data_IF_003014132751
#
_entry.id   IF_003014132751
#
_cell.length_a   1.000
_cell.length_b   1.000
_cell.length_c   1.000
_cell.angle_alpha   90.00
_cell.angle_beta   90.00
_cell.angle_gamma   90.00
#
_symmetry.space_group_name_H-M   'P 1'
#
loop_
_entity.id
_entity.type
_entity.pdbx_description
1 polymer ?
#
# COMPACT_ATOMS: atom_id res chain seq x y z
N UNK A 1 -66.06 15.80 -38.66
CA UNK A 1 -64.85 16.63 -37.71
C UNK A 1 -64.67 16.42 -36.67
N UNK A 2 -63.62 15.53 -36.04
CA UNK A 2 -63.62 14.93 -34.64
C UNK A 2 -61.94 16.55 -34.05
N UNK A 3 -63.20 17.26 -33.19
CA UNK A 3 -62.39 18.08 -32.30
C UNK A 3 -61.43 17.58 -31.39
N UNK A 4 -59.92 17.49 -32.13
CA UNK A 4 -58.93 17.31 -31.14
C UNK A 4 -58.73 18.40 -30.17
N UNK A 5 -59.06 17.88 -28.93
CA UNK A 5 -58.94 19.25 -27.83
C UNK A 5 -57.43 19.41 -27.67
N UNK A 6 -57.20 20.96 -27.76
CA UNK A 6 -56.30 22.05 -27.60
C UNK A 6 -55.62 21.52 -26.01
N UNK A 7 -56.13 20.41 -25.41
CA UNK A 7 -55.32 19.62 -24.06
C UNK A 7 -54.17 18.91 -24.47
N UNK A 8 -54.72 18.07 -25.72
CA UNK A 8 -53.70 16.89 -26.67
C UNK A 8 -52.34 17.55 -27.03
N UNK A 9 -51.92 18.74 -27.18
CA UNK A 9 -51.05 19.28 -27.81
C UNK A 9 -49.92 20.22 -26.86
N UNK A 10 -50.92 20.60 -25.74
CA UNK A 10 -50.29 21.06 -24.40
C UNK A 10 -48.80 19.56 -23.75
N UNK A 11 -49.09 18.63 -24.05
CA UNK A 11 -48.89 17.59 -23.21
C UNK A 11 -47.66 16.72 -23.96
N UNK A 12 -47.61 17.28 -25.19
CA UNK A 12 -46.46 16.64 -25.87
C UNK A 12 -45.45 17.31 -25.61
N UNK A 13 -44.76 18.53 -25.55
CA UNK A 13 -43.40 19.56 -24.82
C UNK A 13 -43.51 18.39 -23.62
N UNK A 14 -43.85 17.95 -22.91
CA UNK A 14 -44.14 17.61 -21.32
C UNK A 14 -43.34 16.25 -21.77
N UNK A 15 -43.51 15.54 -22.62
CA UNK A 15 -43.26 14.03 -22.72
C UNK A 15 -41.81 13.89 -23.60
N UNK A 16 -41.72 15.32 -24.02
CA UNK A 16 -40.14 15.43 -24.70
C UNK A 16 -39.36 15.56 -23.65
N UNK A 17 -39.34 16.29 -22.56
CA UNK A 17 -38.64 16.92 -21.63
C UNK A 17 -38.30 15.41 -20.56
N UNK A 18 -38.93 14.77 -20.29
CA UNK A 18 -39.15 13.84 -19.50
C UNK A 18 -37.89 12.42 -19.99
N UNK A 19 -37.42 12.59 -21.87
CA UNK A 19 -36.78 11.95 -22.41
C UNK A 19 -35.27 12.72 -22.39
N UNK A 20 -35.11 13.60 -21.84
CA UNK A 20 -33.71 14.71 -21.59
C UNK A 20 -33.27 13.97 -20.31
N UNK A 21 -32.75 12.66 -20.26
CA UNK A 21 -32.51 12.18 -18.77
C UNK A 21 -30.80 12.40 -19.13
N UNK A 22 -30.17 13.43 -17.85
CA UNK A 22 -29.09 13.10 -17.67
C UNK A 22 -28.01 12.02 -18.27
N UNK A 23 -27.51 12.21 -19.30
CA UNK A 23 -26.18 11.15 -19.80
C UNK A 23 -25.74 10.84 -18.47
N UNK A 24 -25.32 9.72 -18.56
CA UNK A 24 -24.65 8.89 -17.40
C UNK A 24 -23.26 9.59 -17.15
N UNK A 25 -22.30 10.15 -18.25
CA UNK A 25 -21.34 10.77 -17.83
C UNK A 25 -21.37 11.60 -17.42
N UNK A 26 -22.21 12.67 -16.79
CA UNK A 26 -22.60 13.65 -16.34
C UNK A 26 -22.26 13.40 -14.43
N UNK A 27 -22.63 12.18 -14.24
CA UNK A 27 -22.46 11.24 -12.85
C UNK A 27 -21.36 10.72 -12.65
N UNK A 28 -20.31 10.32 -13.85
CA UNK A 28 -19.23 9.67 -13.34
C UNK A 28 -18.08 11.07 -14.17
N UNK A 29 -17.76 11.54 -13.64
CA UNK A 29 -16.94 12.77 -14.12
C UNK A 29 -15.79 11.84 -12.62
N UNK A 30 -14.27 11.27 -13.06
CA UNK A 30 -13.22 10.90 -12.48
C UNK A 30 -13.16 12.94 -11.86
N UNK A 31 -12.31 12.87 -10.68
CA UNK A 31 -11.22 13.57 -10.58
C UNK A 31 -10.06 14.37 -11.57
N UNK A 32 -10.76 15.74 -12.10
CA UNK A 32 -10.02 16.27 -13.02
C UNK A 32 -8.88 17.04 -12.56
N UNK A 33 -8.50 16.73 -11.62
CA UNK A 33 -7.47 17.12 -10.75
C UNK A 33 -6.72 16.18 -9.55
N UNK A 34 -7.08 14.91 -9.57
CA UNK A 34 -6.75 14.26 -8.23
C UNK A 34 -6.02 12.95 -9.43
N UNK A 35 -4.72 12.71 -8.82
CA UNK A 35 -4.17 11.44 -9.36
C UNK A 35 -4.64 10.37 -8.40
N UNK A 36 -5.60 9.50 -9.70
CA UNK A 36 -5.43 8.43 -9.02
C UNK A 36 -5.12 7.03 -9.50
N UNK A 37 -5.41 5.93 -8.99
CA UNK A 37 -4.67 4.79 -8.97
C UNK A 37 -4.60 4.20 -10.50
N UNK A 38 -5.39 4.46 -11.24
CA UNK A 38 -5.72 4.14 -13.07
C UNK A 38 -4.75 5.17 -13.41
N UNK A 39 -4.87 5.92 -13.18
CA UNK A 39 -4.10 7.25 -14.11
C UNK A 39 -2.74 7.83 -13.47
N UNK A 40 -2.19 6.81 -12.46
CA UNK A 40 -0.92 7.49 -12.06
C UNK A 40 0.35 6.83 -13.06
N UNK A 41 0.05 5.83 -13.06
CA UNK A 41 1.19 5.29 -13.71
C UNK A 41 1.92 5.25 -15.49
N UNK A 42 2.14 6.27 -15.51
CA UNK A 42 1.78 6.34 -16.87
C UNK A 42 2.95 7.09 -17.91
N UNK A 43 3.99 7.24 -16.72
CA UNK A 43 5.72 7.60 -17.57
C UNK A 43 6.76 7.03 -16.30
N UNK A 44 7.70 6.98 -16.80
CA UNK A 44 8.95 6.60 -15.74
C UNK A 44 9.54 7.29 -14.52
N UNK A 45 8.75 9.11 -14.72
CA UNK A 45 8.73 9.63 -14.04
C UNK A 45 7.69 9.19 -12.11
N UNK A 46 6.05 9.13 -12.55
CA UNK A 46 5.13 8.45 -11.95
C UNK A 46 6.11 7.50 -11.62
N UNK A 47 6.41 6.03 -11.86
CA UNK A 47 7.28 5.22 -11.03
C UNK A 47 8.17 5.74 -10.16
N UNK A 48 8.75 6.49 -10.27
CA UNK A 48 10.20 6.94 -9.34
C UNK A 48 9.30 8.11 -8.02
N UNK A 49 8.31 9.01 -8.10
CA UNK A 49 7.48 9.09 -6.93
C UNK A 49 6.79 7.96 -6.60
N UNK A 50 6.13 7.01 -7.21
CA UNK A 50 5.73 5.88 -6.59
C UNK A 50 6.58 4.88 -5.39
N UNK A 51 7.56 4.54 -6.19
CA UNK A 51 8.74 4.20 -5.07
C UNK A 51 9.75 5.34 -4.16
N UNK A 52 9.61 6.73 -4.69
CA UNK A 52 9.90 7.79 -3.37
C UNK A 52 9.06 7.80 -2.54
N UNK A 53 8.38 7.69 -2.45
CA UNK A 53 7.45 7.91 -0.78
C UNK A 53 8.06 6.93 -0.01
N UNK A 54 8.67 6.16 0.00
CA UNK A 54 8.98 5.03 0.38
C UNK A 54 10.27 5.23 1.26
N UNK A 55 11.01 6.49 1.00
CA UNK A 55 12.52 6.60 1.35
C UNK A 55 11.65 7.85 1.99
N UNK A 56 11.06 8.08 2.34
CA UNK A 56 10.55 9.59 3.67
C UNK A 56 9.89 9.02 4.89
N UNK A 57 9.34 10.10 5.53
CA UNK A 57 8.56 9.80 6.65
C UNK A 57 7.74 7.73 7.06
N UNK A 58 7.73 7.40 6.20
CA UNK A 58 7.05 5.83 6.22
C UNK A 58 7.47 5.21 7.27
N UNK A 59 8.89 5.23 7.85
CA UNK A 59 9.58 4.22 8.19
C UNK A 59 9.66 5.01 10.02
N UNK A 60 9.18 5.71 10.17
CA UNK A 60 9.28 6.86 11.33
C UNK A 60 8.78 6.45 12.89
N UNK A 61 7.68 5.56 12.49
CA UNK A 61 7.06 4.67 13.82
C UNK A 61 8.17 3.87 14.22
N UNK A 62 8.78 3.24 13.08
CA UNK A 62 9.72 1.95 13.74
C UNK A 62 10.71 2.23 14.20
N UNK A 63 11.51 3.63 13.11
CA UNK A 63 12.89 4.09 13.34
C UNK A 63 12.74 4.84 14.83
N UNK A 64 11.73 5.78 14.65
CA UNK A 64 11.94 6.52 16.19
C UNK A 64 12.37 5.45 17.58
N UNK A 65 11.39 5.25 18.28
CA UNK A 65 11.24 4.76 19.41
C UNK A 65 11.48 3.34 19.53
N UNK A 66 10.77 2.50 18.54
CA UNK A 66 10.75 0.97 18.61
C UNK A 66 11.67 0.16 18.06
N UNK A 67 12.98 0.78 17.27
CA UNK A 67 14.18 0.23 16.74
C UNK A 67 14.92 0.50 18.23
N UNK A 68 14.58 1.62 18.99
CA UNK A 68 15.55 2.07 20.43
C UNK A 68 15.47 1.00 21.44
N UNK A 69 14.04 0.53 21.45
CA UNK A 69 13.48 -0.50 22.47
C UNK A 69 13.96 -1.99 22.20
N UNK A 70 13.31 -2.32 20.83
CA UNK A 70 13.64 -3.36 20.74
C UNK A 70 15.55 -3.63 20.36
N UNK A 71 16.02 -3.27 20.05
CA UNK A 71 17.67 -3.15 19.52
C UNK A 71 18.06 -2.97 20.71
N UNK A 72 18.58 -1.76 21.27
CA UNK A 72 19.93 -1.07 22.67
C UNK A 72 19.10 -1.38 23.86
N UNK A 73 17.84 -1.18 24.20
CA UNK A 73 17.08 -0.95 25.42
C UNK A 73 17.15 -2.54 25.67
N UNK A 74 16.71 -3.68 24.85
CA UNK A 74 16.84 -4.94 25.00
C UNK A 74 18.19 -5.83 24.94
N UNK A 75 19.22 -4.96 24.07
CA UNK A 75 20.90 -5.26 24.38
C UNK A 75 21.49 -4.74 25.51
N UNK A 76 20.50 -4.25 26.67
CA UNK A 76 21.19 -3.39 27.76
C UNK A 76 22.39 -2.39 27.46
N UNK A 77 21.96 -1.94 25.96
CA UNK A 77 23.01 -0.72 25.80
C UNK A 77 22.25 0.57 26.22
N UNK A 78 20.60 0.53 26.59
CA UNK A 78 20.13 2.31 26.52
C UNK A 78 19.49 1.31 27.71
N UNK A 79 19.83 2.56 28.87
CA UNK A 79 18.68 2.58 30.02
C UNK A 79 17.79 3.71 30.03
N UNK A 80 16.54 3.87 29.97
CA UNK A 80 15.63 4.50 30.37
C UNK A 80 14.22 3.61 31.30
N UNK A 81 14.36 5.14 32.18
CA UNK A 81 13.14 4.24 32.88
C UNK A 81 11.76 4.29 33.03
N UNK A 82 11.80 4.42 31.84
CA UNK A 82 10.26 3.94 31.26
C UNK A 82 10.43 3.11 29.74
N UNK A 83 11.59 2.36 29.89
CA UNK A 83 12.06 0.97 29.14
C UNK A 83 12.72 -0.10 29.86
N UNK A 84 12.44 -0.22 31.14
CA UNK A 84 13.17 -0.90 32.02
C UNK A 84 12.32 -2.39 31.51
N UNK A 85 10.93 -2.49 31.34
CA UNK A 85 10.62 -3.77 30.30
C UNK A 85 11.13 -4.51 29.50
N UNK A 86 12.06 -3.59 28.49
CA UNK A 86 12.74 -4.05 27.67
C UNK A 86 14.26 -5.08 27.91
N UNK A 87 14.95 -3.75 28.86
CA UNK A 87 16.08 -4.51 29.37
C UNK A 87 15.79 -6.19 30.44
N UNK A 88 14.68 -6.28 31.24
CA UNK A 88 13.84 -6.97 31.80
C UNK A 88 12.84 -8.42 31.30
N UNK A 89 12.85 -8.20 29.60
CA UNK A 89 12.38 -8.76 28.98
C UNK A 89 10.24 -9.19 29.52
N UNK A 90 10.18 -8.09 30.03
CA UNK A 90 9.09 -8.35 30.60
C UNK A 90 7.99 -7.60 29.64
N UNK A 91 8.19 -7.09 28.40
CA UNK A 91 7.13 -6.32 27.70
C UNK A 91 6.12 -6.89 27.81
N UNK A 92 4.43 -6.62 27.71
CA UNK A 92 3.25 -6.67 27.77
C UNK A 92 2.80 -6.74 26.32
N UNK A 93 1.65 -7.65 26.05
CA UNK A 93 0.92 -7.37 24.61
C UNK A 93 0.37 -5.88 24.38
N UNK A 94 0.42 -5.46 25.29
CA UNK A 94 -0.24 -3.85 24.80
C UNK A 94 0.79 -2.96 24.82
N UNK A 95 2.26 -2.75 25.12
CA UNK A 95 3.38 -2.20 25.05
C UNK A 95 3.15 -1.48 23.32
N UNK A 96 3.36 -0.05 23.70
CA UNK A 96 2.89 0.91 22.43
C UNK A 96 4.36 0.67 21.49
N UNK A 97 5.61 0.19 22.04
CA UNK A 97 6.18 0.14 20.99
C UNK A 97 6.44 -0.72 20.04
N UNK A 98 5.64 -2.07 20.74
CA UNK A 98 5.56 -3.06 19.99
C UNK A 98 4.41 -2.91 18.38
N UNK A 99 3.27 -2.16 19.13
CA UNK A 99 2.33 -1.75 18.29
C UNK A 99 2.45 -0.64 17.39
N UNK A 100 3.67 0.42 17.60
CA UNK A 100 3.82 0.92 16.21
C UNK A 100 4.84 0.46 15.60
N UNK A 101 6.24 -0.24 15.90
CA UNK A 101 6.45 -1.36 14.91
C UNK A 101 5.77 -2.30 14.09
N UNK A 102 4.99 -2.81 14.56
CA UNK A 102 4.10 -3.58 13.67
C UNK A 102 3.22 -2.71 13.04
N UNK A 103 2.50 -1.92 13.29
CA UNK A 103 1.66 -1.25 12.27
C UNK A 103 2.85 -0.33 11.30
N UNK A 104 4.29 0.02 11.46
CA UNK A 104 4.56 0.81 10.85
C UNK A 104 5.53 -0.29 9.44
N UNK A 105 5.88 -1.22 9.83
CA UNK A 105 5.90 -2.35 9.40
C UNK A 105 5.05 -2.66 8.48
N UNK A 106 3.87 -3.39 8.67
CA UNK A 106 3.06 -3.57 7.71
C UNK A 106 2.30 -2.41 7.06
N UNK A 107 2.33 -1.32 7.28
CA UNK A 107 1.83 -0.40 6.10
C UNK A 107 2.69 -0.38 5.07
N UNK A 108 4.33 -0.08 5.44
CA UNK A 108 5.48 -0.24 4.61
C UNK A 108 4.94 -1.38 3.39
N UNK A 109 4.76 -2.65 4.24
CA UNK A 109 4.29 -3.82 3.17
C UNK A 109 3.09 -3.69 2.30
N UNK A 110 2.26 -2.88 3.20
CA UNK A 110 1.05 -2.58 2.33
C UNK A 110 0.99 -1.67 1.05
N UNK A 111 2.05 -0.65 1.39
CA UNK A 111 2.01 0.53 0.17
C UNK A 111 3.15 -0.49 -0.70
N UNK A 112 3.96 -1.06 -0.23
CA UNK A 112 4.91 -1.88 -1.30
C UNK A 112 3.89 -2.76 -1.84
N UNK A 113 3.15 -3.46 -2.01
CA UNK A 113 2.20 -4.49 -2.42
C UNK A 113 1.21 -3.95 -3.12
N UNK A 114 0.75 -2.83 -3.20
CA UNK A 114 -0.47 -2.21 -3.67
C UNK A 114 0.64 -1.31 -5.05
N UNK A 115 1.42 -0.91 -4.72
CA UNK A 115 2.34 -0.41 -6.26
C UNK A 115 2.52 -1.51 -7.05
N UNK A 116 2.97 -2.70 -6.48
CA UNK A 116 3.84 -3.88 -7.37
C UNK A 116 2.50 -4.07 -7.72
N UNK A 117 1.13 -4.37 -7.25
CA UNK A 117 0.10 -4.95 -8.25
C UNK A 117 -0.69 -3.52 -9.25
N UNK A 118 -0.50 -2.43 -9.20
CA UNK A 118 -0.59 -1.63 -10.04
C UNK A 118 -0.02 -0.82 -11.23
N UNK A 119 1.57 -1.21 -10.46
CA UNK A 119 2.54 -0.99 -11.83
C UNK A 119 2.41 -2.34 -12.77
N UNK A 120 1.87 -3.77 -12.55
CA UNK A 120 2.09 -4.69 -13.28
C UNK A 120 0.95 -4.45 -13.88
N UNK A 121 -0.39 -3.86 -13.47
CA UNK A 121 -1.68 -3.98 -13.77
C UNK A 121 -1.79 -2.84 -14.83
N UNK A 122 -1.44 -1.25 -14.60
CA UNK A 122 -1.98 -0.02 -14.95
C UNK A 122 -0.85 0.23 -15.75
N UNK A 123 0.42 -0.03 -15.66
CA UNK A 123 1.61 0.71 -15.94
C UNK A 123 1.17 1.06 -17.56
N UNK A 124 1.18 2.41 -17.92
CA UNK A 124 1.48 3.51 -19.56
C UNK A 124 2.16 2.99 -20.42
N UNK A 125 1.65 2.85 -21.57
CA UNK A 125 3.05 2.86 -22.96
C UNK A 125 4.44 3.40 -22.75
N UNK A 126 4.42 4.66 -22.07
CA UNK A 126 5.44 5.46 -22.32
C UNK A 126 6.46 4.46 -20.86
N UNK A 127 6.27 3.98 -19.71
CA UNK A 127 7.00 3.22 -18.98
C UNK A 127 7.98 2.35 -19.98
N UNK A 128 9.12 2.36 -19.80
CA UNK A 128 10.02 1.22 -20.18
C UNK A 128 10.48 0.57 -19.13
N UNK A 129 10.67 -0.59 -19.81
CA UNK A 129 10.85 -2.05 -18.73
C UNK A 129 12.17 -2.00 -17.93
N UNK A 130 12.98 -0.98 -18.50
CA UNK A 130 14.21 -0.44 -17.33
C UNK A 130 13.95 0.01 -15.82
N UNK A 131 12.96 1.13 -16.15
CA UNK A 131 12.12 2.16 -15.07
C UNK A 131 11.34 0.92 -14.59
N UNK A 132 10.23 -0.12 -14.77
CA UNK A 132 9.09 -0.73 -14.37
C UNK A 132 10.20 -1.66 -13.61
N UNK A 133 11.01 -2.56 -14.44
CA UNK A 133 11.58 -3.40 -13.35
C UNK A 133 12.80 -2.44 -12.12
N UNK A 134 13.14 -1.81 -12.12
CA UNK A 134 14.10 -0.70 -11.51
C UNK A 134 12.86 -0.39 -10.16
N UNK A 135 11.67 -0.07 -10.45
CA UNK A 135 10.84 0.50 -9.98
C UNK A 135 10.19 -0.82 -8.80
N UNK A 136 9.93 -1.99 -9.20
CA UNK A 136 9.42 -3.19 -8.55
C UNK A 136 10.89 -3.85 -7.88
N UNK A 137 11.93 -3.82 -8.48
CA UNK A 137 12.82 -3.69 -7.36
C UNK A 137 13.12 -2.85 -6.21
N UNK A 138 13.21 -1.98 -6.40
CA UNK A 138 12.75 -1.04 -5.40
C UNK A 138 11.59 -1.52 -4.04
N UNK A 139 10.57 -1.32 -4.49
CA UNK A 139 9.18 -2.23 -3.88
C UNK A 139 9.68 -3.27 -3.28
N UNK A 140 10.28 -4.32 -3.72
CA UNK A 140 10.35 -5.78 -3.30
C UNK A 140 11.77 -5.99 -2.45
N UNK A 141 12.61 -4.97 -2.66
CA UNK A 141 13.88 -4.30 -1.62
C UNK A 141 13.20 -4.53 -0.28
N UNK A 142 12.24 -2.93 -0.08
CA UNK A 142 11.53 -2.56 1.02
C UNK A 142 10.76 -3.10 1.85
N UNK A 143 10.14 -4.28 0.68
CA UNK A 143 8.84 -5.17 1.65
C UNK A 143 9.84 -6.07 2.02
N UNK A 144 10.65 -6.48 1.91
CA UNK A 144 11.93 -7.98 2.18
C UNK A 144 12.17 -6.75 3.52
N UNK A 145 12.81 -5.61 3.40
CA UNK A 145 13.25 -5.13 4.29
C UNK A 145 12.35 -5.46 5.68
N UNK A 146 11.34 -4.52 5.20
CA UNK A 146 9.81 -4.60 6.56
C UNK A 146 9.47 -6.23 6.85
N UNK A 147 9.82 -7.46 6.22
CA UNK A 147 9.52 -8.77 6.71
C UNK A 147 10.69 -8.79 7.40
N UNK A 148 12.03 -8.58 6.99
CA UNK A 148 13.30 -8.91 7.86
C UNK A 148 12.97 -8.54 9.17
N UNK A 149 12.72 -7.33 9.65
CA UNK A 149 12.53 -7.06 11.16
C UNK A 149 11.01 -7.45 11.92
N UNK A 150 10.04 -7.95 10.79
CA UNK A 150 9.07 -8.48 11.55
C UNK A 150 9.66 -9.78 11.60
N UNK A 151 10.21 -10.58 11.43
CA UNK A 151 10.69 -12.25 11.54
C UNK A 151 11.68 -11.87 12.70
N UNK A 152 12.18 -11.08 12.41
CA UNK A 152 13.33 -10.68 14.21
C UNK A 152 12.70 -10.59 15.34
N UNK A 153 11.58 -9.50 15.25
CA UNK A 153 10.94 -9.30 16.36
C UNK A 153 9.48 -10.47 17.28
N UNK A 154 9.29 -10.76 16.12
CA UNK A 154 7.83 -12.13 16.02
C UNK A 154 8.29 -13.10 15.45
N UNK A 155 8.76 -13.67 15.02
CA UNK A 155 9.28 -14.79 14.07
C UNK A 155 8.23 -14.86 13.01
N UNK A 156 7.39 -16.05 14.02
CA UNK A 156 5.75 -16.18 12.66
C UNK A 156 5.42 -15.31 12.42
N UNK A 157 5.19 -14.41 11.37
CA UNK A 157 4.11 -13.46 11.03
C UNK A 157 3.19 -13.45 9.61
N UNK A 158 1.89 -13.35 9.43
CA UNK A 158 1.07 -13.29 8.21
C UNK A 158 2.37 -12.81 7.11
N UNK A 159 2.47 -13.63 5.97
CA UNK A 159 2.71 -12.83 4.49
C UNK A 159 1.53 -12.45 3.79
N UNK A 160 1.48 -11.22 3.24
CA UNK A 160 0.58 -10.54 2.62
C UNK A 160 1.26 -9.90 1.72
N UNK A 161 0.48 -10.36 0.49
CA UNK A 161 0.97 -9.91 -1.23
C UNK A 161 -0.26 -9.45 -2.08
N UNK A 162 -1.37 -9.32 -0.99
CA UNK A 162 -2.30 -8.33 -1.53
C UNK A 162 -3.03 -7.88 -0.63
N UNK A 163 -3.23 -6.66 -0.14
CA UNK A 163 -3.80 -5.95 1.19
C UNK A 163 -5.34 -6.23 0.60
N UNK A 164 -6.11 -5.74 -0.65
CA UNK A 164 -7.38 -5.58 -1.44
C UNK A 164 -8.19 -6.25 -0.53
N UNK A 165 -7.67 -7.63 -0.27
CA UNK A 165 -8.40 -8.61 -0.11
C UNK A 165 -8.44 -8.97 1.54
N UNK A 166 -7.70 -8.66 2.43
CA UNK A 166 -8.31 -8.03 3.91
C UNK A 166 -9.61 -7.25 4.07
N UNK A 167 -9.74 -6.05 3.27
CA UNK A 167 -10.95 -5.97 3.50
C UNK A 167 -12.30 -6.79 3.86
N UNK A 168 -12.52 -7.87 2.80
CA UNK A 168 -13.43 -8.78 2.79
C UNK A 168 -12.73 -10.55 3.87
N UNK A 169 -11.95 -10.28 3.68
CA UNK A 169 -11.26 -11.32 5.04
C UNK A 169 -10.09 -10.79 5.77
N UNK A 170 -10.38 -10.29 7.14
CA UNK A 170 -9.13 -9.47 7.49
C UNK A 170 -8.55 -10.42 8.29
N UNK A 171 -8.90 -11.91 8.76
CA UNK A 171 -7.92 -13.07 9.54
C UNK A 171 -7.01 -13.54 8.40
N UNK A 172 -5.83 -13.76 8.56
CA UNK A 172 -4.67 -13.92 7.79
C UNK A 172 -4.23 -14.86 9.12
N UNK A 173 -3.90 -15.80 8.62
CA UNK A 173 -2.54 -16.95 9.48
C UNK A 173 -1.41 -16.68 9.26
N UNK A 174 -0.48 -16.94 10.75
CA UNK A 174 0.63 -16.70 10.30
C UNK A 174 1.62 -18.17 9.66
N UNK A 175 2.53 -17.20 9.23
CA UNK A 175 3.36 -18.37 8.02
C UNK A 175 4.66 -18.84 9.18
N UNK A 176 5.19 -20.06 9.15
CA UNK A 176 6.75 -20.17 9.39
C UNK A 176 7.76 -19.37 9.30
N UNK A 177 8.38 -19.22 10.18
CA UNK A 177 9.91 -18.78 9.96
C UNK A 177 10.72 -18.74 9.17
N UNK A 178 10.90 -20.01 8.70
CA UNK A 178 11.50 -20.49 7.14
C UNK A 178 10.35 -19.78 5.81
N UNK A 179 9.45 -19.94 5.96
CA UNK A 179 8.87 -19.44 4.77
C UNK A 179 8.85 -17.92 4.53
N UNK A 180 8.94 -17.35 5.55
CA UNK A 180 9.18 -15.64 6.04
C UNK A 180 10.35 -15.42 5.35
N UNK A 181 11.23 -16.09 5.74
CA UNK A 181 12.95 -16.32 5.01
C UNK A 181 12.79 -16.20 3.56
N UNK A 182 12.13 -17.37 3.28
CA UNK A 182 12.04 -17.60 1.93
C UNK A 182 11.83 -16.53 0.98
N UNK A 183 10.14 -15.76 1.25
CA UNK A 183 9.98 -14.78 0.72
C UNK A 183 10.46 -13.51 0.71
N UNK A 184 11.25 -13.55 2.02
CA UNK A 184 12.46 -12.12 2.01
C UNK A 184 13.36 -12.26 0.85
N UNK A 185 13.86 -13.96 0.34
CA UNK A 185 14.55 -13.85 0.16
C UNK A 185 14.29 -13.87 -1.54
N UNK A 186 13.23 -14.70 -1.98
CA UNK A 186 12.63 -14.33 -3.65
C UNK A 186 12.65 -12.64 -3.90
N UNK A 187 11.70 -12.11 -2.70
CA UNK A 187 12.19 -10.28 -3.13
C UNK A 187 13.35 -9.63 -3.00
N UNK A 188 14.52 -9.99 -2.54
CA UNK A 188 15.90 -9.24 -2.36
C UNK A 188 16.65 -9.94 -3.80
N UNK A 189 16.74 -11.45 -4.18
CA UNK A 189 16.83 -11.85 -5.12
C UNK A 189 16.26 -11.14 -6.61
N UNK A 190 15.05 -10.37 -6.45
CA UNK A 190 14.69 -9.97 -7.73
C UNK A 190 14.90 -8.89 -7.78
N UNK A 191 15.40 -8.09 -6.00
CA UNK A 191 15.58 -6.36 -6.73
C UNK A 191 17.42 -6.52 -6.65
N UNK A 192 17.96 -7.60 -6.37
CA UNK A 192 19.23 -7.44 -6.94
C UNK A 192 19.09 -7.94 -8.54
N UNK A 193 19.00 -7.96 -8.83
CA UNK A 193 18.70 -8.70 -10.53
C UNK A 193 18.11 -7.21 -11.27
N UNK A 194 17.42 -6.53 -10.74
CA UNK A 194 16.89 -5.67 -11.47
C UNK A 194 17.06 -3.62 -10.92
N UNK A 195 17.26 -3.75 -9.87
CA UNK A 195 18.13 -2.34 -9.04
C UNK A 195 19.06 -1.96 -10.57
N UNK A 196 19.03 -0.66 -10.65
CA UNK A 196 19.89 -0.20 -11.46
C UNK A 196 21.45 -0.12 -10.89
N UNK A 197 22.35 -0.42 -11.20
CA UNK A 197 23.88 0.08 -10.55
C UNK A 197 24.28 1.59 -10.84
N UNK A 198 24.63 2.45 -10.39
CA UNK A 198 24.82 3.76 -10.14
C UNK A 198 25.88 3.72 -11.07
#
# INVERSE_FOLDING_TARGET
MKKISKISILFLPLFILSMASCKKSFLDRPPLDQITFDNFYQNDADLRLATGSLYGTTWFDFNDKALNAFGDAMAGNLARANWTDYSTFAVSSGDARSNEAWRSLYKIIAYCNLNIIYINQNAGPAVTTIAKNNALGELRFLRATAYFYLVQLWGSVPIITDNRTLADQPQVNRNLVKDVYRFIIEDMTFAARNLRVV
#
